data_IF_534097407061
#
_entry.id   IF_534097407061
#
_cell.length_a   1.000
_cell.length_b   1.000
_cell.length_c   1.000
_cell.angle_alpha   90.00
_cell.angle_beta   90.00
_cell.angle_gamma   90.00
#
_symmetry.space_group_name_H-M   'P 1'
#
loop_
_entity.id
_entity.type
_entity.pdbx_description
1 polymer ?
2 non-polymer ?
3 non-polymer ?
4 water ?
#
# COMPACT_ATOMS: atom_id res chain seq x y z
N UNK A 17 -12.45 -21.93 17.98
CA UNK A 17 -12.37 -20.53 17.46
C UNK A 17 -11.01 -20.24 16.83
N UNK A 18 -10.79 -20.69 15.57
CA UNK A 18 -9.51 -20.51 14.88
C UNK A 18 -9.14 -19.05 14.60
N UNK A 19 -7.85 -18.80 14.43
CA UNK A 19 -7.34 -17.45 14.12
C UNK A 19 -6.36 -17.46 12.94
N UNK A 20 -6.16 -16.28 12.36
CA UNK A 20 -5.20 -16.09 11.27
C UNK A 20 -4.08 -15.16 11.75
N UNK A 21 -2.83 -15.57 11.51
CA UNK A 21 -1.68 -14.72 11.80
C UNK A 21 -1.20 -14.05 10.52
N UNK A 22 -1.34 -12.73 10.47
CA UNK A 22 -0.91 -11.94 9.31
C UNK A 22 0.45 -11.32 9.62
N UNK A 23 1.38 -11.43 8.66
CA UNK A 23 2.75 -10.97 8.84
C UNK A 23 3.16 -10.07 7.67
N UNK A 24 3.60 -8.86 8.00
CA UNK A 24 4.25 -7.98 7.04
C UNK A 24 5.70 -7.80 7.46
N UNK A 25 6.57 -8.56 6.82
CA UNK A 25 7.97 -8.61 7.22
C UNK A 25 8.81 -7.66 6.37
N UNK A 26 8.89 -6.41 6.81
CA UNK A 26 9.63 -5.37 6.11
C UNK A 26 11.14 -5.43 6.34
N UNK A 27 11.85 -4.50 5.70
CA UNK A 27 13.31 -4.48 5.74
C UNK A 27 13.90 -4.09 7.10
N UNK A 28 13.15 -3.28 7.86
CA UNK A 28 13.60 -2.82 9.18
C UNK A 28 12.67 -3.25 10.32
N UNK A 29 11.52 -3.83 9.99
CA UNK A 29 10.52 -4.23 10.98
C UNK A 29 9.70 -5.46 10.58
N UNK A 30 8.92 -5.97 11.53
CA UNK A 30 7.96 -7.05 11.27
C UNK A 30 6.61 -6.67 11.87
N UNK A 31 5.69 -6.23 11.02
CA UNK A 31 4.33 -5.91 11.44
C UNK A 31 3.49 -7.19 11.46
N UNK A 32 2.85 -7.45 12.58
CA UNK A 32 1.98 -8.63 12.69
C UNK A 32 0.61 -8.29 13.25
N UNK A 33 -0.36 -9.15 12.93
CA UNK A 33 -1.72 -9.05 13.45
C UNK A 33 -2.34 -10.44 13.59
N UNK A 34 -3.19 -10.60 14.60
CA UNK A 34 -3.93 -11.83 14.78
C UNK A 34 -5.43 -11.53 14.65
N UNK A 35 -6.05 -12.13 13.63
CA UNK A 35 -7.46 -11.91 13.33
C UNK A 35 -8.27 -13.19 13.56
N UNK A 36 -9.46 -13.04 14.13
CA UNK A 36 -10.37 -14.15 14.34
C UNK A 36 -10.95 -14.60 13.00
N UNK A 37 -10.96 -15.90 12.75
CA UNK A 37 -11.44 -16.46 11.47
C UNK A 37 -12.91 -16.15 11.22
N UNK A 38 -13.72 -16.25 12.28
CA UNK A 38 -15.17 -16.11 12.17
C UNK A 38 -15.64 -14.68 11.87
N UNK A 39 -15.03 -13.70 12.55
CA UNK A 39 -15.49 -12.31 12.47
C UNK A 39 -14.49 -11.38 11.79
N UNK A 40 -13.25 -11.83 11.63
CA UNK A 40 -12.14 -11.05 11.07
C UNK A 40 -11.73 -9.83 11.91
N UNK A 41 -12.11 -9.85 13.19
CA UNK A 41 -11.72 -8.83 14.14
C UNK A 41 -10.26 -9.01 14.56
N UNK A 42 -9.57 -7.92 14.82
CA UNK A 42 -8.20 -7.98 15.33
C UNK A 42 -8.23 -8.30 16.83
N UNK A 43 -7.53 -9.36 17.21
CA UNK A 43 -7.42 -9.77 18.62
C UNK A 43 -6.09 -9.34 19.22
N UNK A 44 -5.06 -9.31 18.38
CA UNK A 44 -3.72 -8.90 18.80
C UNK A 44 -2.98 -8.28 17.60
N UNK A 45 -2.15 -7.29 17.88
CA UNK A 45 -1.30 -6.67 16.87
C UNK A 45 0.02 -6.23 17.49
N UNK A 46 1.01 -5.93 16.66
CA UNK A 46 2.31 -5.48 17.15
C UNK A 46 3.36 -5.26 16.08
N UNK A 47 4.59 -5.00 16.54
CA UNK A 47 5.71 -4.67 15.66
C UNK A 47 7.06 -5.01 16.32
N UNK A 48 7.96 -5.57 15.53
CA UNK A 48 9.33 -5.84 15.99
C UNK A 48 10.31 -4.98 15.20
N UNK A 49 10.69 -3.85 15.79
CA UNK A 49 11.44 -2.80 15.08
C UNK A 49 12.96 -2.88 15.30
N UNK A 50 13.70 -2.14 14.47
CA UNK A 50 15.16 -2.10 14.54
C UNK A 50 15.82 -3.42 14.19
N UNK A 51 15.32 -4.05 13.12
CA UNK A 51 15.73 -5.41 12.74
C UNK A 51 17.15 -5.51 12.21
N UNK A 52 17.91 -6.47 12.76
CA UNK A 52 19.30 -6.69 12.37
C UNK A 52 20.38 -5.80 13.00
N UNK A 53 19.93 -4.78 13.73
CA UNK A 53 20.82 -3.81 14.37
C UNK A 53 21.00 -4.31 15.81
N UNK A 54 21.95 -3.72 16.53
CA UNK A 54 22.21 -4.07 17.93
C UNK A 54 20.97 -3.92 18.81
N UNK A 55 20.18 -2.88 18.53
CA UNK A 55 18.94 -2.63 19.24
C UNK A 55 17.69 -3.05 18.44
N UNK A 56 17.15 -4.22 18.78
CA UNK A 56 15.91 -4.71 18.20
C UNK A 56 14.88 -4.93 19.31
N UNK A 57 13.71 -4.31 19.17
CA UNK A 57 12.69 -4.36 20.22
C UNK A 57 11.31 -4.80 19.72
N UNK A 58 10.65 -5.65 20.51
CA UNK A 58 9.30 -6.11 20.24
C UNK A 58 8.30 -5.26 21.00
N UNK A 59 7.29 -4.75 20.30
CA UNK A 59 6.20 -3.98 20.90
C UNK A 59 4.86 -4.58 20.49
N UNK A 60 3.98 -4.78 21.47
CA UNK A 60 2.67 -5.37 21.21
C UNK A 60 1.54 -4.36 21.47
N UNK A 61 0.81 -4.03 20.40
CA UNK A 61 -0.35 -3.11 20.43
C UNK A 61 -0.34 -2.00 21.49
N UNK A 62 0.80 -1.35 21.64
CA UNK A 62 0.93 -0.22 22.57
C UNK A 62 1.41 -0.57 23.97
N UNK A 63 1.40 -1.86 24.30
CA UNK A 63 1.82 -2.36 25.62
C UNK A 63 3.35 -2.28 25.82
N UNK A 64 3.85 -3.03 26.80
CA UNK A 64 5.26 -3.00 27.19
C UNK A 64 6.20 -3.38 26.03
N UNK A 65 7.14 -2.47 25.67
CA UNK A 65 8.10 -2.75 24.61
C UNK A 65 9.34 -3.52 25.11
N UNK A 66 9.35 -4.83 24.85
CA UNK A 66 10.48 -5.70 25.20
C UNK A 66 11.67 -5.47 24.27
N UNK A 67 12.80 -6.10 24.57
CA UNK A 67 14.03 -5.93 23.78
C UNK A 67 14.73 -7.24 23.43
N UNK A 68 15.60 -7.18 22.41
CA UNK A 68 16.40 -8.32 21.96
C UNK A 68 17.66 -7.82 21.27
N UNK A 69 18.82 -8.21 21.80
CA UNK A 69 20.11 -7.72 21.30
C UNK A 69 20.52 -8.38 19.98
N UNK A 70 20.62 -7.56 18.93
CA UNK A 70 21.08 -8.01 17.61
C UNK A 70 20.35 -9.23 17.10
N UNK A 71 19.03 -9.13 16.98
CA UNK A 71 18.20 -10.27 16.61
C UNK A 71 17.79 -10.27 15.14
N UNK A 72 17.86 -11.45 14.52
CA UNK A 72 17.44 -11.62 13.13
C UNK A 72 15.94 -11.93 13.01
N UNK A 73 15.46 -12.02 11.77
CA UNK A 73 14.04 -12.24 11.47
C UNK A 73 13.45 -13.50 12.09
N UNK A 74 14.27 -14.55 12.20
CA UNK A 74 13.83 -15.85 12.73
C UNK A 74 13.53 -15.79 14.23
N UNK A 75 14.43 -15.16 15.00
CA UNK A 75 14.29 -15.06 16.45
C UNK A 75 13.26 -14.01 16.86
N UNK A 76 13.10 -12.97 16.03
CA UNK A 76 12.11 -11.93 16.27
C UNK A 76 10.69 -12.46 16.09
N UNK A 77 10.50 -13.30 15.08
CA UNK A 77 9.22 -13.96 14.86
C UNK A 77 8.95 -15.01 15.93
N UNK A 78 10.03 -15.55 16.50
CA UNK A 78 9.96 -16.50 17.62
C UNK A 78 9.54 -15.79 18.91
N UNK A 79 10.01 -14.55 19.08
CA UNK A 79 9.60 -13.71 20.20
C UNK A 79 8.10 -13.41 20.16
N UNK A 80 7.61 -13.09 18.96
CA UNK A 80 6.18 -12.90 18.72
C UNK A 80 5.41 -14.19 18.99
N UNK A 81 5.98 -15.31 18.58
CA UNK A 81 5.39 -16.63 18.78
C UNK A 81 5.31 -17.02 20.25
N UNK A 82 6.28 -16.58 21.04
CA UNK A 82 6.28 -16.79 22.50
C UNK A 82 5.09 -16.09 23.15
N UNK A 83 4.76 -14.91 22.64
CA UNK A 83 3.63 -14.13 23.14
C UNK A 83 2.28 -14.72 22.75
N UNK A 84 2.26 -15.47 21.65
CA UNK A 84 1.08 -16.22 21.24
C UNK A 84 0.87 -17.43 22.15
N UNK A 85 1.98 -17.99 22.65
CA UNK A 85 1.93 -19.08 23.64
C UNK A 85 1.38 -18.58 24.97
N UNK A 86 1.83 -17.39 25.37
CA UNK A 86 1.45 -16.79 26.65
C UNK A 86 -0.05 -16.52 26.76
N UNK A 87 -0.66 -16.15 25.64
CA UNK A 87 -2.09 -15.81 25.60
C UNK A 87 -2.92 -16.96 25.05
N UNK A 88 -2.31 -18.16 25.00
CA UNK A 88 -2.94 -19.39 24.54
C UNK A 88 -3.56 -19.29 23.14
N UNK A 89 -2.86 -18.62 22.23
CA UNK A 89 -3.32 -18.41 20.86
C UNK A 89 -2.59 -19.27 19.83
N UNK A 90 -1.45 -19.84 20.22
CA UNK A 90 -0.62 -20.68 19.35
C UNK A 90 -1.42 -21.88 18.79
N UNK A 91 -2.15 -22.56 19.67
CA UNK A 91 -2.92 -23.74 19.29
C UNK A 91 -4.09 -23.40 18.38
N UNK A 92 -4.45 -22.13 18.32
CA UNK A 92 -5.61 -21.67 17.56
C UNK A 92 -5.25 -21.10 16.17
N UNK A 93 -3.95 -20.89 15.93
CA UNK A 93 -3.47 -20.42 14.64
C UNK A 93 -3.70 -21.46 13.54
N UNK A 94 -4.77 -21.28 12.78
CA UNK A 94 -5.13 -22.21 11.71
C UNK A 94 -4.51 -21.84 10.36
N UNK A 95 -4.22 -20.54 10.18
CA UNK A 95 -3.70 -20.02 8.92
C UNK A 95 -2.71 -18.88 9.15
N UNK A 96 -1.70 -18.79 8.28
CA UNK A 96 -0.76 -17.67 8.31
C UNK A 96 -0.72 -16.94 6.96
N UNK A 97 -0.87 -15.62 7.01
CA UNK A 97 -0.83 -14.79 5.82
C UNK A 97 0.44 -13.97 5.72
N UNK A 98 1.09 -14.02 4.57
CA UNK A 98 2.31 -13.24 4.33
C UNK A 98 2.07 -12.16 3.29
N UNK A 99 2.43 -10.92 3.63
CA UNK A 99 2.46 -9.85 2.65
C UNK A 99 3.78 -9.90 1.89
N UNK A 100 3.68 -10.03 0.57
CA UNK A 100 4.84 -10.02 -0.30
C UNK A 100 4.77 -8.75 -1.14
N UNK A 101 5.89 -8.03 -1.22
CA UNK A 101 5.93 -6.76 -1.93
C UNK A 101 5.83 -6.91 -3.45
N UNK A 102 6.59 -7.85 -4.02
CA UNK A 102 6.66 -7.99 -5.47
C UNK A 102 6.42 -9.42 -5.91
N UNK A 103 5.46 -9.61 -6.82
CA UNK A 103 5.14 -10.94 -7.35
C UNK A 103 5.42 -11.08 -8.83
N UNK A 104 6.12 -10.11 -9.41
CA UNK A 104 6.45 -10.10 -10.83
C UNK A 104 5.24 -10.30 -11.72
N UNK A 105 5.42 -11.09 -12.77
CA UNK A 105 4.35 -11.45 -13.69
C UNK A 105 3.77 -12.83 -13.37
N UNK A 106 4.42 -13.51 -12.43
CA UNK A 106 4.08 -14.90 -12.10
C UNK A 106 2.81 -15.01 -11.25
N UNK A 107 2.56 -14.00 -10.41
CA UNK A 107 1.46 -14.07 -9.46
C UNK A 107 0.32 -13.12 -9.79
N UNK A 108 -0.84 -13.70 -10.06
CA UNK A 108 -2.03 -12.93 -10.42
C UNK A 108 -3.07 -12.99 -9.31
N UNK A 109 -2.82 -13.85 -8.31
CA UNK A 109 -3.72 -14.02 -7.18
C UNK A 109 -2.96 -14.56 -5.96
N UNK A 110 -3.65 -14.68 -4.83
CA UNK A 110 -3.05 -15.20 -3.61
C UNK A 110 -2.90 -16.71 -3.69
N UNK A 111 -1.79 -17.22 -3.17
CA UNK A 111 -1.45 -18.65 -3.28
C UNK A 111 -1.11 -19.30 -1.95
N UNK A 112 -1.32 -20.62 -1.87
CA UNK A 112 -0.84 -21.41 -0.76
C UNK A 112 0.66 -21.61 -0.95
N UNK A 113 1.44 -21.30 0.08
CA UNK A 113 2.89 -21.35 0.00
C UNK A 113 3.41 -22.80 -0.04
N UNK A 114 4.13 -23.12 -1.12
CA UNK A 114 4.79 -24.40 -1.28
C UNK A 114 6.24 -24.14 -1.71
N UNK A 115 6.99 -25.21 -1.98
CA UNK A 115 8.36 -25.08 -2.49
C UNK A 115 8.40 -24.35 -3.84
N UNK A 116 7.38 -24.56 -4.66
CA UNK A 116 7.25 -23.88 -5.95
C UNK A 116 7.11 -22.37 -5.78
N UNK A 117 6.24 -21.98 -4.85
CA UNK A 117 5.96 -20.56 -4.59
C UNK A 117 7.21 -19.84 -4.06
N UNK A 118 7.94 -20.50 -3.16
CA UNK A 118 9.19 -19.93 -2.64
C UNK A 118 10.18 -19.66 -3.76
N UNK A 119 10.40 -20.65 -4.62
CA UNK A 119 11.27 -20.51 -5.79
C UNK A 119 10.85 -19.35 -6.67
N UNK A 120 9.54 -19.25 -6.90
CA UNK A 120 8.98 -18.21 -7.76
C UNK A 120 9.13 -16.80 -7.18
N UNK A 121 9.02 -16.69 -5.85
CA UNK A 121 9.28 -15.41 -5.17
C UNK A 121 10.76 -15.04 -5.29
N UNK A 122 11.63 -16.04 -5.11
CA UNK A 122 13.07 -15.85 -5.31
C UNK A 122 13.42 -15.44 -6.75
N UNK A 123 12.68 -15.97 -7.73
CA UNK A 123 12.88 -15.63 -9.13
C UNK A 123 12.60 -14.16 -9.43
N UNK A 124 11.52 -13.63 -8.84
CA UNK A 124 11.12 -12.23 -9.06
C UNK A 124 11.72 -11.26 -8.04
N UNK A 125 12.46 -11.80 -7.06
CA UNK A 125 13.08 -11.00 -6.01
C UNK A 125 14.05 -9.90 -6.47
N UNK A 126 14.81 -10.12 -7.56
CA UNK A 126 15.66 -9.03 -8.06
C UNK A 126 14.91 -7.74 -8.43
N UNK A 127 13.59 -7.84 -8.65
CA UNK A 127 12.76 -6.69 -8.98
C UNK A 127 12.50 -5.78 -7.78
N UNK A 128 12.57 -6.35 -6.57
CA UNK A 128 12.49 -5.59 -5.32
C UNK A 128 13.45 -6.15 -4.28
N UNK A 129 14.74 -5.75 -4.36
CA UNK A 129 15.80 -6.33 -3.52
C UNK A 129 15.63 -6.03 -2.04
N UNK A 130 15.15 -4.83 -1.70
CA UNK A 130 14.92 -4.47 -0.31
C UNK A 130 13.73 -5.23 0.28
N UNK A 131 12.57 -5.07 -0.35
CA UNK A 131 11.30 -5.60 0.15
C UNK A 131 11.21 -7.13 0.20
N UNK A 132 11.54 -7.79 -0.91
CA UNK A 132 11.26 -9.21 -1.09
C UNK A 132 12.10 -10.21 -0.26
N UNK A 133 13.39 -9.92 -0.11
CA UNK A 133 14.27 -10.80 0.66
C UNK A 133 13.94 -10.80 2.15
N UNK A 134 13.33 -9.71 2.61
CA UNK A 134 12.78 -9.63 3.97
C UNK A 134 11.50 -10.45 4.07
N UNK A 135 10.71 -10.47 2.99
CA UNK A 135 9.48 -11.27 2.94
C UNK A 135 9.77 -12.77 2.98
N UNK A 136 10.83 -13.18 2.28
CA UNK A 136 11.28 -14.57 2.25
C UNK A 136 11.80 -15.03 3.61
N UNK A 137 12.53 -14.14 4.28
CA UNK A 137 13.03 -14.40 5.63
C UNK A 137 11.87 -14.63 6.60
N UNK A 138 10.80 -13.85 6.44
CA UNK A 138 9.57 -14.01 7.21
C UNK A 138 8.84 -15.31 6.90
N UNK A 139 8.93 -15.76 5.65
CA UNK A 139 8.33 -17.03 5.24
C UNK A 139 9.06 -18.21 5.89
N UNK A 140 10.38 -18.24 5.74
CA UNK A 140 11.23 -19.27 6.37
C UNK A 140 11.00 -19.35 7.89
N UNK A 141 10.99 -18.19 8.54
CA UNK A 141 10.75 -18.09 9.98
C UNK A 141 9.41 -18.71 10.38
N UNK A 142 8.33 -18.28 9.71
CA UNK A 142 6.99 -18.78 10.01
C UNK A 142 6.84 -20.26 9.66
N UNK A 143 7.58 -20.71 8.65
CA UNK A 143 7.59 -22.13 8.27
C UNK A 143 8.27 -22.97 9.34
N UNK A 144 9.37 -22.45 9.89
CA UNK A 144 10.08 -23.12 10.98
C UNK A 144 9.22 -23.22 12.24
N UNK A 145 8.64 -22.10 12.66
CA UNK A 145 7.90 -22.01 13.92
C UNK A 145 6.49 -22.61 13.86
N UNK A 146 5.94 -22.76 12.66
CA UNK A 146 4.57 -23.27 12.47
C UNK A 146 4.47 -24.22 11.27
N UNK A 147 5.17 -25.38 11.32
CA UNK A 147 5.25 -26.26 10.14
C UNK A 147 3.93 -26.94 9.75
N UNK A 148 3.05 -27.19 10.71
CA UNK A 148 1.78 -27.86 10.44
C UNK A 148 0.68 -26.88 10.01
N UNK A 149 1.04 -25.61 9.89
CA UNK A 149 0.06 -24.56 9.59
C UNK A 149 0.12 -24.19 8.10
N UNK A 150 -1.05 -24.18 7.47
CA UNK A 150 -1.19 -23.67 6.12
C UNK A 150 -0.77 -22.21 6.05
N UNK A 151 0.08 -21.89 5.08
CA UNK A 151 0.57 -20.53 4.90
C UNK A 151 0.27 -19.99 3.51
N UNK A 152 -0.08 -18.71 3.45
CA UNK A 152 -0.57 -18.05 2.24
C UNK A 152 0.30 -16.84 1.90
N UNK A 153 0.56 -16.67 0.60
CA UNK A 153 1.28 -15.50 0.11
C UNK A 153 0.32 -14.55 -0.61
N UNK A 154 0.23 -13.32 -0.10
CA UNK A 154 -0.54 -12.26 -0.73
C UNK A 154 0.42 -11.19 -1.26
N UNK A 155 0.28 -10.89 -2.55
CA UNK A 155 1.21 -10.01 -3.24
C UNK A 155 0.64 -8.60 -3.46
N UNK A 156 1.51 -7.60 -3.29
CA UNK A 156 1.16 -6.19 -3.52
C UNK A 156 0.95 -5.86 -4.99
N UNK A 157 1.49 -6.70 -5.85
CA UNK A 157 1.48 -6.46 -7.29
C UNK A 157 0.33 -7.16 -8.02
N UNK A 158 -0.19 -8.23 -7.43
CA UNK A 158 -1.05 -9.18 -8.16
C UNK A 158 -2.34 -8.59 -8.73
N UNK A 159 -2.95 -7.65 -8.01
CA UNK A 159 -4.20 -7.02 -8.43
C UNK A 159 -4.04 -6.23 -9.73
N UNK A 160 -2.83 -5.75 -9.98
CA UNK A 160 -2.54 -4.94 -11.16
C UNK A 160 -2.12 -5.75 -12.39
N UNK A 161 -2.16 -7.07 -12.28
CA UNK A 161 -1.78 -7.95 -13.40
C UNK A 161 -2.79 -7.99 -14.54
N UNK A 162 -3.97 -7.38 -14.32
CA UNK A 162 -4.97 -7.26 -15.37
C UNK A 162 -4.71 -6.06 -16.29
N UNK A 163 -3.64 -5.33 -16.05
CA UNK A 163 -3.23 -4.21 -16.90
C UNK A 163 -2.87 -4.66 -18.31
N UNK A 164 -3.35 -3.92 -19.30
CA UNK A 164 -3.02 -4.18 -20.70
C UNK A 164 -1.61 -3.66 -21.00
N UNK A 165 -0.95 -4.25 -22.03
CA UNK A 165 0.42 -3.85 -22.37
C UNK A 165 0.57 -2.34 -22.58
N UNK A 166 -0.43 -1.72 -23.22
CA UNK A 166 -0.45 -0.28 -23.44
C UNK A 166 -0.36 0.49 -22.11
N UNK A 167 -0.85 -0.13 -21.04
CA UNK A 167 -0.88 0.49 -19.72
C UNK A 167 0.33 0.18 -18.85
N UNK A 168 1.06 -0.90 -19.18
CA UNK A 168 2.21 -1.30 -18.36
C UNK A 168 3.58 -1.19 -19.03
N UNK A 169 3.60 -0.99 -20.34
CA UNK A 169 4.86 -0.80 -21.04
C UNK A 169 5.40 0.61 -20.84
N UNK A 170 6.71 0.71 -20.61
CA UNK A 170 7.40 1.98 -20.69
C UNK A 170 7.83 2.22 -22.14
N UNK A 171 8.19 3.46 -22.44
CA UNK A 171 8.64 3.83 -23.79
C UNK A 171 10.11 3.52 -24.00
N UNK A 172 10.57 2.41 -23.44
CA UNK A 172 11.97 2.00 -23.55
C UNK A 172 12.14 0.98 -24.68
N UNK A 173 13.38 0.69 -25.08
CA UNK A 173 13.62 -0.41 -26.02
C UNK A 173 12.95 -1.70 -25.54
N UNK A 174 12.33 -2.41 -26.48
CA UNK A 174 11.60 -3.66 -26.20
C UNK A 174 12.40 -4.65 -25.36
N UNK A 175 13.71 -4.72 -25.60
CA UNK A 175 14.61 -5.66 -24.91
C UNK A 175 14.46 -5.61 -23.39
N UNK A 176 14.33 -4.40 -22.85
CA UNK A 176 14.18 -4.19 -21.40
C UNK A 176 12.95 -4.86 -20.82
N UNK A 177 11.86 -4.89 -21.58
CA UNK A 177 10.66 -5.60 -21.16
C UNK A 177 10.77 -7.11 -21.34
N UNK A 178 11.22 -7.53 -22.53
CA UNK A 178 11.22 -8.95 -22.91
C UNK A 178 12.23 -9.80 -22.15
N UNK A 179 13.44 -9.27 -21.95
CA UNK A 179 14.52 -10.05 -21.33
C UNK A 179 14.81 -9.68 -19.87
N UNK A 180 14.50 -8.44 -19.49
CA UNK A 180 14.79 -7.96 -18.12
C UNK A 180 13.55 -7.78 -17.23
N UNK A 181 12.37 -7.71 -17.85
CA UNK A 181 11.12 -7.56 -17.11
C UNK A 181 10.81 -6.15 -16.63
N UNK A 182 11.39 -5.15 -17.31
CA UNK A 182 11.09 -3.75 -17.02
C UNK A 182 9.70 -3.39 -17.56
N UNK A 183 8.78 -3.12 -16.64
CA UNK A 183 7.40 -2.75 -16.93
C UNK A 183 6.74 -2.23 -15.66
N UNK A 184 5.60 -1.56 -15.82
CA UNK A 184 4.79 -1.16 -14.68
C UNK A 184 4.24 -2.40 -13.97
N UNK A 185 4.40 -2.43 -12.65
CA UNK A 185 3.80 -3.46 -11.83
C UNK A 185 2.74 -2.87 -10.91
N UNK A 186 3.08 -1.75 -10.27
CA UNK A 186 2.17 -1.07 -9.36
C UNK A 186 2.06 -1.78 -8.03
N UNK A 187 1.66 -1.04 -7.00
CA UNK A 187 1.61 -1.57 -5.65
C UNK A 187 0.33 -1.14 -4.93
N UNK A 188 0.25 -1.38 -3.62
CA UNK A 188 -0.97 -1.19 -2.83
C UNK A 188 -2.13 -2.04 -3.36
N UNK A 189 -1.79 -3.12 -4.07
CA UNK A 189 -2.77 -3.99 -4.74
C UNK A 189 -3.77 -4.61 -3.80
N UNK A 190 -3.32 -4.98 -2.61
CA UNK A 190 -4.17 -5.57 -1.58
C UNK A 190 -5.20 -4.54 -1.12
N UNK A 191 -4.73 -3.31 -0.88
CA UNK A 191 -5.57 -2.21 -0.45
C UNK A 191 -6.56 -1.81 -1.53
N UNK A 192 -6.05 -1.63 -2.76
CA UNK A 192 -6.86 -1.22 -3.90
C UNK A 192 -7.97 -2.24 -4.16
N UNK A 193 -7.61 -3.51 -4.06
CA UNK A 193 -8.57 -4.60 -4.20
C UNK A 193 -9.60 -4.59 -3.06
N UNK A 194 -9.13 -4.53 -1.82
CA UNK A 194 -10.03 -4.49 -0.66
C UNK A 194 -11.03 -3.34 -0.75
N UNK A 195 -10.51 -2.14 -1.00
CA UNK A 195 -11.33 -0.92 -1.06
C UNK A 195 -12.31 -0.94 -2.23
N UNK A 196 -11.90 -1.57 -3.34
CA UNK A 196 -12.76 -1.76 -4.50
C UNK A 196 -14.02 -2.55 -4.15
N UNK A 197 -13.84 -3.71 -3.52
CA UNK A 197 -14.95 -4.58 -3.15
C UNK A 197 -15.95 -3.85 -2.26
N UNK A 198 -15.42 -3.11 -1.28
CA UNK A 198 -16.24 -2.35 -0.33
C UNK A 198 -17.05 -1.25 -1.01
N UNK A 199 -16.48 -0.68 -2.07
CA UNK A 199 -17.11 0.41 -2.81
C UNK A 199 -18.36 -0.01 -3.56
N UNK A 200 -18.38 -1.26 -4.06
CA UNK A 200 -19.56 -1.79 -4.75
C UNK A 200 -20.75 -1.88 -3.81
N UNK A 201 -20.49 -2.26 -2.56
CA UNK A 201 -21.52 -2.31 -1.53
C UNK A 201 -21.98 -0.91 -1.15
N UNK A 202 -21.02 -0.06 -0.76
CA UNK A 202 -21.31 1.30 -0.30
C UNK A 202 -22.03 2.15 -1.35
N UNK A 203 -21.60 2.02 -2.60
CA UNK A 203 -22.13 2.85 -3.68
C UNK A 203 -23.26 2.15 -4.44
N UNK A 204 -23.61 0.94 -4.01
CA UNK A 204 -24.60 0.10 -4.67
C UNK A 204 -24.37 0.06 -6.18
N UNK A 205 -23.20 -0.47 -6.55
CA UNK A 205 -22.80 -0.58 -7.94
C UNK A 205 -22.72 -2.03 -8.36
N UNK A 206 -23.03 -2.29 -9.63
CA UNK A 206 -22.75 -3.59 -10.21
C UNK A 206 -21.25 -3.62 -10.52
N UNK A 207 -20.58 -4.65 -9.98
CA UNK A 207 -19.13 -4.83 -10.17
C UNK A 207 -18.76 -4.92 -11.65
N UNK A 208 -19.55 -5.66 -12.42
CA UNK A 208 -19.26 -5.90 -13.84
C UNK A 208 -19.57 -4.72 -14.75
N UNK A 209 -20.25 -3.70 -14.21
CA UNK A 209 -20.51 -2.46 -14.94
C UNK A 209 -20.22 -1.26 -14.04
N UNK A 210 -18.95 -1.04 -13.76
CA UNK A 210 -18.51 0.02 -12.85
C UNK A 210 -17.16 0.60 -13.25
N UNK A 211 -16.93 1.83 -12.82
CA UNK A 211 -15.65 2.50 -13.00
C UNK A 211 -15.29 3.26 -11.74
N UNK A 212 -14.20 2.83 -11.10
CA UNK A 212 -13.77 3.43 -9.84
C UNK A 212 -12.35 3.97 -9.93
N UNK A 213 -12.10 5.04 -9.18
CA UNK A 213 -10.74 5.50 -8.94
C UNK A 213 -10.49 5.43 -7.45
N UNK A 214 -9.50 4.62 -7.06
CA UNK A 214 -9.10 4.52 -5.66
C UNK A 214 -7.81 5.31 -5.45
N UNK A 215 -7.88 6.25 -4.52
CA UNK A 215 -6.72 7.04 -4.12
C UNK A 215 -6.19 6.57 -2.77
N UNK A 216 -5.33 5.57 -2.78
CA UNK A 216 -4.64 5.15 -1.57
C UNK A 216 -3.58 6.18 -1.22
N UNK A 217 -3.81 6.90 -0.13
CA UNK A 217 -2.94 7.98 0.29
C UNK A 217 -2.41 7.76 1.70
N UNK A 218 -1.12 7.50 1.79
CA UNK A 218 -0.41 7.37 3.06
C UNK A 218 1.02 7.87 2.88
N UNK A 219 1.93 7.36 3.72
CA UNK A 219 3.35 7.64 3.55
C UNK A 219 3.79 7.23 2.13
N UNK A 220 3.24 6.12 1.67
CA UNK A 220 3.32 5.74 0.26
C UNK A 220 1.94 5.98 -0.33
N UNK A 221 1.91 6.49 -1.56
CA UNK A 221 0.64 6.88 -2.18
C UNK A 221 0.55 6.44 -3.63
N UNK A 222 -0.60 5.85 -3.99
CA UNK A 222 -0.82 5.40 -5.37
C UNK A 222 -2.29 5.52 -5.77
N UNK A 223 -2.51 5.66 -7.07
CA UNK A 223 -3.85 5.72 -7.66
C UNK A 223 -4.08 4.44 -8.46
N UNK A 224 -5.33 3.97 -8.49
CA UNK A 224 -5.71 2.80 -9.28
C UNK A 224 -7.08 2.98 -9.95
N UNK A 225 -7.11 2.72 -11.25
CA UNK A 225 -8.37 2.68 -12.00
C UNK A 225 -8.91 1.25 -12.02
N UNK A 226 -10.07 1.05 -11.41
CA UNK A 226 -10.71 -0.27 -11.35
C UNK A 226 -11.94 -0.26 -12.25
N UNK A 227 -11.78 -0.83 -13.45
CA UNK A 227 -12.86 -0.93 -14.42
C UNK A 227 -13.45 -2.33 -14.34
N UNK A 228 -14.78 -2.40 -14.19
CA UNK A 228 -15.51 -3.67 -14.12
C UNK A 228 -14.88 -4.72 -13.21
N UNK A 229 -14.36 -4.28 -12.06
CA UNK A 229 -13.77 -5.17 -11.07
C UNK A 229 -12.27 -5.37 -11.20
N UNK A 230 -11.72 -4.99 -12.35
CA UNK A 230 -10.30 -5.21 -12.65
C UNK A 230 -9.51 -3.91 -12.70
N UNK A 231 -8.28 -3.97 -12.17
CA UNK A 231 -7.32 -2.88 -12.27
C UNK A 231 -6.88 -2.71 -13.72
N UNK A 232 -7.09 -1.52 -14.27
CA UNK A 232 -6.71 -1.23 -15.66
C UNK A 232 -5.60 -0.20 -15.79
N UNK A 233 -5.31 0.49 -14.69
CA UNK A 233 -4.21 1.46 -14.62
C UNK A 233 -3.87 1.75 -13.17
N UNK A 234 -2.59 2.01 -12.92
CA UNK A 234 -2.11 2.33 -11.57
C UNK A 234 -0.92 3.30 -11.65
N UNK A 235 -0.76 4.12 -10.62
CA UNK A 235 0.20 5.24 -10.69
C UNK A 235 1.64 4.85 -10.42
N UNK A 236 1.86 3.88 -9.52
CA UNK A 236 3.21 3.37 -9.26
C UNK A 236 3.69 2.55 -10.46
N UNK A 237 5.00 2.37 -10.57
CA UNK A 237 5.56 1.71 -11.74
C UNK A 237 6.18 0.36 -11.48
N UNK A 238 7.44 0.22 -11.87
CA UNK A 238 8.23 -0.97 -11.62
C UNK A 238 8.59 -0.98 -10.13
N UNK A 239 8.91 0.20 -9.62
CA UNK A 239 9.22 0.42 -8.22
C UNK A 239 8.15 1.33 -7.62
N UNK A 240 8.07 1.38 -6.28
CA UNK A 240 7.12 2.30 -5.62
C UNK A 240 7.51 3.78 -5.74
N UNK A 241 8.47 4.10 -6.60
CA UNK A 241 8.95 5.48 -6.74
C UNK A 241 8.18 6.33 -7.76
N UNK A 242 7.44 5.69 -8.66
CA UNK A 242 6.73 6.42 -9.71
C UNK A 242 5.34 6.88 -9.28
N UNK A 243 4.86 7.95 -9.91
CA UNK A 243 3.49 8.42 -9.75
C UNK A 243 3.35 9.65 -8.89
N UNK A 244 2.55 9.50 -7.83
CA UNK A 244 2.28 10.59 -6.91
C UNK A 244 3.52 10.98 -6.13
N UNK A 245 3.59 12.25 -5.73
CA UNK A 245 4.57 12.68 -4.73
C UNK A 245 4.09 12.15 -3.38
N UNK A 246 5.03 11.66 -2.57
CA UNK A 246 4.70 11.02 -1.30
C UNK A 246 5.41 11.68 -0.11
N UNK A 247 5.45 10.96 1.01
CA UNK A 247 6.08 11.47 2.23
C UNK A 247 7.53 11.86 2.02
N UNK A 248 8.35 10.87 1.63
CA UNK A 248 9.78 11.09 1.38
C UNK A 248 10.14 10.83 -0.08
N UNK A 249 9.22 10.24 -0.83
CA UNK A 249 9.45 9.90 -2.23
C UNK A 249 9.01 11.03 -3.18
N UNK A 250 9.79 11.24 -4.23
CA UNK A 250 9.58 12.33 -5.18
C UNK A 250 8.34 12.17 -6.06
N UNK A 251 8.13 10.95 -6.55
CA UNK A 251 7.05 10.70 -7.50
C UNK A 251 7.56 10.86 -8.92
N UNK A 252 6.66 11.18 -9.84
CA UNK A 252 7.03 11.45 -11.23
C UNK A 252 8.10 12.52 -11.31
N UNK A 253 9.23 12.16 -11.92
CA UNK A 253 10.34 13.09 -12.08
C UNK A 253 11.01 12.93 -13.45
N UNK A 254 11.14 14.06 -14.15
CA UNK A 254 11.82 14.14 -15.44
C UNK A 254 13.21 13.54 -15.34
N UNK A 255 13.47 12.50 -16.13
CA UNK A 255 14.78 11.83 -16.14
C UNK A 255 15.87 12.75 -16.69
N UNK A 256 15.49 13.63 -17.63
CA UNK A 256 16.40 14.66 -18.13
C UNK A 256 16.90 15.56 -17.02
N UNK A 257 16.01 15.89 -16.09
CA UNK A 257 16.35 16.67 -14.90
C UNK A 257 17.27 15.88 -13.98
N UNK A 258 16.96 14.59 -13.81
CA UNK A 258 17.75 13.69 -12.97
C UNK A 258 19.17 13.50 -13.50
N UNK A 259 19.30 13.46 -14.83
CA UNK A 259 20.59 13.36 -15.49
C UNK A 259 21.37 14.68 -15.42
N UNK A 260 20.64 15.78 -15.45
CA UNK A 260 21.23 17.12 -15.37
C UNK A 260 21.83 17.38 -13.99
N UNK A 261 21.09 16.98 -12.96
CA UNK A 261 21.54 17.07 -11.57
C UNK A 261 22.79 16.22 -11.35
N UNK A 262 22.83 15.05 -11.99
CA UNK A 262 23.96 14.13 -11.87
C UNK A 262 25.28 14.74 -12.33
N UNK A 263 25.23 15.48 -13.44
CA UNK A 263 26.42 16.14 -14.00
C UNK A 263 26.79 17.38 -13.20
N UNK A 264 25.77 18.14 -12.78
CA UNK A 264 25.97 19.44 -12.16
C UNK A 264 26.48 19.36 -10.72
N UNK A 265 25.91 18.44 -9.94
CA UNK A 265 26.27 18.27 -8.54
C UNK A 265 27.38 17.24 -8.33
N UNK A 266 27.60 16.40 -9.35
CA UNK A 266 28.57 15.32 -9.27
C UNK A 266 28.09 14.18 -8.39
N UNK A 267 26.85 13.76 -8.61
CA UNK A 267 26.25 12.67 -7.83
C UNK A 267 25.99 11.44 -8.70
N UNK A 268 26.14 10.26 -8.10
CA UNK A 268 25.87 8.99 -8.79
C UNK A 268 24.38 8.65 -8.75
N UNK A 269 23.99 7.63 -9.51
CA UNK A 269 22.61 7.15 -9.54
C UNK A 269 22.14 6.65 -8.18
N UNK A 270 23.05 6.00 -7.44
CA UNK A 270 22.75 5.47 -6.12
C UNK A 270 22.61 6.58 -5.07
N UNK A 271 23.33 7.68 -5.26
CA UNK A 271 23.18 8.87 -4.43
C UNK A 271 21.79 9.47 -4.66
N UNK A 272 21.42 9.64 -5.94
CA UNK A 272 20.15 10.23 -6.32
C UNK A 272 18.98 9.33 -5.94
N UNK A 273 19.20 8.01 -5.97
CA UNK A 273 18.19 7.04 -5.56
C UNK A 273 17.82 7.23 -4.09
N UNK A 274 18.83 7.49 -3.26
CA UNK A 274 18.64 7.80 -1.85
C UNK A 274 17.83 9.09 -1.68
N UNK A 275 18.22 10.12 -2.44
CA UNK A 275 17.58 11.43 -2.40
C UNK A 275 16.10 11.34 -2.80
N UNK A 276 15.84 10.64 -3.89
CA UNK A 276 14.50 10.47 -4.47
C UNK A 276 13.59 9.59 -3.59
N UNK A 277 14.20 8.71 -2.80
CA UNK A 277 13.45 7.77 -1.97
C UNK A 277 13.24 8.23 -0.53
N UNK A 278 14.22 8.94 0.03
CA UNK A 278 14.22 9.23 1.47
C UNK A 278 14.37 10.70 1.87
N UNK A 279 14.75 11.56 0.91
CA UNK A 279 14.94 12.99 1.20
C UNK A 279 14.05 13.92 0.38
N UNK A 280 13.15 13.34 -0.40
CA UNK A 280 12.33 14.10 -1.33
C UNK A 280 10.88 14.24 -0.85
N UNK A 281 9.96 14.44 -1.78
CA UNK A 281 8.53 14.49 -1.48
C UNK A 281 8.09 15.67 -0.63
N UNK A 282 7.16 15.41 0.28
CA UNK A 282 6.67 16.41 1.22
C UNK A 282 7.80 16.93 2.11
N UNK A 283 8.69 16.03 2.50
CA UNK A 283 9.87 16.38 3.28
C UNK A 283 10.79 17.30 2.48
N UNK A 284 11.04 16.93 1.22
CA UNK A 284 11.92 17.67 0.34
C UNK A 284 11.53 19.12 0.10
N UNK A 285 10.27 19.35 -0.25
CA UNK A 285 9.78 20.70 -0.55
C UNK A 285 9.68 21.55 0.72
N UNK A 286 9.00 21.04 1.74
CA UNK A 286 8.78 21.78 2.99
C UNK A 286 10.07 22.03 3.76
N UNK A 287 10.95 21.02 3.77
CA UNK A 287 12.19 21.06 4.55
C UNK A 287 11.91 20.94 6.03
N UNK A 288 10.80 20.30 6.37
CA UNK A 288 10.27 20.28 7.72
C UNK A 288 9.86 18.87 8.16
N UNK A 289 8.92 18.27 7.43
CA UNK A 289 8.40 16.94 7.77
C UNK A 289 7.77 16.21 6.59
N UNK A 290 7.75 14.88 6.68
CA UNK A 290 7.02 14.03 5.75
C UNK A 290 5.61 13.75 6.26
N UNK A 291 5.38 14.11 7.53
CA UNK A 291 4.10 13.92 8.18
C UNK A 291 3.16 15.09 7.85
N UNK A 292 1.97 14.75 7.36
CA UNK A 292 0.96 15.76 7.00
C UNK A 292 0.42 16.55 8.19
N UNK A 293 0.22 15.89 9.32
CA UNK A 293 -0.28 16.57 10.53
C UNK A 293 0.60 17.75 10.92
N UNK A 294 1.92 17.55 10.85
CA UNK A 294 2.89 18.61 11.13
C UNK A 294 2.78 19.71 10.07
N UNK A 295 2.67 19.30 8.80
CA UNK A 295 2.61 20.23 7.68
C UNK A 295 1.30 21.02 7.61
N UNK A 296 0.20 20.38 7.98
CA UNK A 296 -1.12 21.04 8.03
C UNK A 296 -1.13 22.14 9.08
N UNK A 297 -0.52 21.87 10.24
CA UNK A 297 -0.39 22.86 11.30
C UNK A 297 0.57 23.98 10.88
N UNK A 298 1.63 23.60 10.18
CA UNK A 298 2.63 24.55 9.68
C UNK A 298 2.02 25.58 8.72
N UNK A 299 1.16 25.10 7.80
CA UNK A 299 0.48 25.98 6.86
C UNK A 299 -0.49 26.92 7.60
N UNK A 300 -1.24 26.36 8.55
CA UNK A 300 -2.13 27.14 9.41
C UNK A 300 -1.36 28.23 10.16
N UNK A 301 -0.11 27.93 10.48
CA UNK A 301 0.79 28.86 11.17
C UNK A 301 1.58 29.75 10.19
N UNK A 302 1.18 29.74 8.93
CA UNK A 302 1.74 30.64 7.92
C UNK A 302 3.04 30.23 7.25
N UNK A 303 3.43 28.96 7.42
CA UNK A 303 4.62 28.42 6.77
C UNK A 303 4.36 28.27 5.27
N UNK A 304 5.18 28.93 4.46
CA UNK A 304 4.97 29.01 3.02
C UNK A 304 5.32 27.70 2.31
N UNK A 305 6.49 27.14 2.64
CA UNK A 305 6.98 25.91 2.01
C UNK A 305 6.16 24.68 2.35
N UNK A 306 5.46 24.73 3.48
CA UNK A 306 4.55 23.66 3.88
C UNK A 306 3.26 23.75 3.06
N UNK A 307 2.84 24.98 2.77
CA UNK A 307 1.68 25.23 1.91
C UNK A 307 1.96 24.72 0.51
N UNK A 308 3.18 24.98 0.01
CA UNK A 308 3.59 24.58 -1.33
C UNK A 308 3.69 23.05 -1.45
N UNK A 309 4.26 22.42 -0.44
CA UNK A 309 4.41 20.96 -0.40
C UNK A 309 3.05 20.27 -0.49
N UNK A 310 2.08 20.79 0.26
CA UNK A 310 0.73 20.24 0.30
C UNK A 310 -0.03 20.53 -0.99
N UNK A 311 0.16 21.73 -1.55
CA UNK A 311 -0.48 22.13 -2.81
C UNK A 311 0.02 21.32 -3.99
N UNK A 312 1.33 21.05 -4.01
CA UNK A 312 1.96 20.23 -5.04
C UNK A 312 1.50 18.79 -4.90
N UNK A 313 1.41 18.33 -3.65
CA UNK A 313 0.87 17.02 -3.28
C UNK A 313 -0.54 16.88 -3.84
N UNK A 314 -1.39 17.86 -3.54
CA UNK A 314 -2.79 17.88 -3.99
C UNK A 314 -2.90 17.91 -5.52
N UNK A 315 -2.08 18.75 -6.15
CA UNK A 315 -2.10 18.93 -7.60
C UNK A 315 -1.74 17.65 -8.35
N UNK A 316 -0.75 16.93 -7.83
CA UNK A 316 -0.29 15.70 -8.48
C UNK A 316 -1.26 14.54 -8.30
N UNK A 317 -2.01 14.56 -7.19
CA UNK A 317 -3.07 13.58 -6.93
C UNK A 317 -4.24 13.82 -7.87
N UNK A 318 -4.67 15.08 -7.99
CA UNK A 318 -5.77 15.44 -8.89
C UNK A 318 -5.44 15.07 -10.34
N UNK A 319 -4.19 15.31 -10.72
CA UNK A 319 -3.71 15.04 -12.07
C UNK A 319 -3.76 13.54 -12.38
N UNK A 320 -3.31 12.72 -11.44
CA UNK A 320 -3.33 11.26 -11.62
C UNK A 320 -4.71 10.64 -11.51
N UNK A 321 -5.57 11.17 -10.63
CA UNK A 321 -6.95 10.72 -10.54
C UNK A 321 -7.63 10.93 -11.91
N UNK A 322 -7.61 12.17 -12.39
CA UNK A 322 -8.22 12.53 -13.67
C UNK A 322 -7.60 11.76 -14.83
N UNK A 323 -6.29 11.51 -14.76
CA UNK A 323 -5.57 10.75 -15.77
C UNK A 323 -6.00 9.29 -15.83
N UNK A 324 -6.12 8.66 -14.67
CA UNK A 324 -6.54 7.27 -14.56
C UNK A 324 -8.01 7.07 -14.92
N UNK A 325 -8.78 8.15 -14.88
CA UNK A 325 -10.18 8.12 -15.28
C UNK A 325 -10.32 7.80 -16.77
N UNK A 326 -9.32 8.18 -17.55
CA UNK A 326 -9.28 7.90 -18.98
C UNK A 326 -9.37 6.40 -19.30
N UNK A 327 -8.80 5.58 -18.42
CA UNK A 327 -8.84 4.12 -18.57
C UNK A 327 -10.20 3.50 -18.21
N UNK A 328 -11.14 4.34 -17.78
CA UNK A 328 -12.50 3.89 -17.50
C UNK A 328 -13.44 4.31 -18.62
N UNK A 329 -14.49 3.51 -18.82
CA UNK A 329 -15.54 3.83 -19.80
C UNK A 329 -16.53 4.83 -19.20
N UNK A 330 -16.67 4.78 -17.87
CA UNK A 330 -17.59 5.64 -17.13
C UNK A 330 -17.09 5.75 -15.69
N UNK A 331 -17.08 6.98 -15.16
CA UNK A 331 -16.61 7.22 -13.79
C UNK A 331 -17.77 7.30 -12.80
N UNK A 332 -17.92 6.24 -12.01
CA UNK A 332 -18.99 6.15 -11.02
C UNK A 332 -18.56 6.65 -9.64
N UNK A 333 -17.31 6.36 -9.27
CA UNK A 333 -16.83 6.71 -7.93
C UNK A 333 -15.36 7.07 -7.81
N UNK A 334 -15.08 7.97 -6.87
CA UNK A 334 -13.72 8.28 -6.43
C UNK A 334 -13.64 7.95 -4.93
N UNK A 335 -12.71 7.08 -4.56
CA UNK A 335 -12.62 6.58 -3.19
C UNK A 335 -11.28 6.92 -2.56
N UNK A 336 -11.33 7.56 -1.39
CA UNK A 336 -10.14 7.92 -0.64
C UNK A 336 -9.87 6.89 0.44
N UNK A 337 -8.60 6.55 0.63
CA UNK A 337 -8.21 5.54 1.60
C UNK A 337 -6.75 5.73 2.04
N UNK A 338 -6.34 4.99 3.07
CA UNK A 338 -5.00 5.14 3.65
C UNK A 338 -4.99 6.17 4.77
N UNK A 339 -3.89 6.22 5.52
CA UNK A 339 -3.73 7.15 6.63
C UNK A 339 -4.13 8.58 6.32
N UNK A 340 -3.71 9.07 5.15
CA UNK A 340 -4.04 10.43 4.71
C UNK A 340 -5.45 10.50 4.14
N UNK A 341 -5.79 9.57 3.26
CA UNK A 341 -7.11 9.53 2.62
C UNK A 341 -8.28 9.35 3.57
N UNK A 342 -8.01 8.75 4.73
CA UNK A 342 -9.05 8.51 5.73
C UNK A 342 -9.19 9.65 6.73
N UNK A 343 -8.10 10.36 6.99
CA UNK A 343 -8.02 11.30 8.11
C UNK A 343 -7.84 12.78 7.74
N UNK A 344 -7.58 13.07 6.47
CA UNK A 344 -7.30 14.44 6.06
C UNK A 344 -8.50 15.12 5.42
N UNK A 345 -9.24 15.87 6.24
CA UNK A 345 -10.36 16.68 5.78
C UNK A 345 -9.90 17.68 4.70
N UNK A 346 -8.76 18.31 4.94
CA UNK A 346 -8.21 19.33 4.05
C UNK A 346 -7.80 18.78 2.68
N UNK A 347 -6.95 17.76 2.67
CA UNK A 347 -6.45 17.16 1.42
C UNK A 347 -7.59 16.67 0.53
N UNK A 348 -8.56 15.96 1.11
CA UNK A 348 -9.73 15.51 0.35
C UNK A 348 -10.49 16.68 -0.24
N UNK A 349 -10.72 17.72 0.56
CA UNK A 349 -11.35 18.96 0.10
C UNK A 349 -10.60 19.57 -1.08
N UNK A 350 -9.29 19.75 -0.92
CA UNK A 350 -8.46 20.39 -1.94
C UNK A 350 -8.38 19.58 -3.23
N UNK A 351 -8.36 18.25 -3.12
CA UNK A 351 -8.29 17.36 -4.29
C UNK A 351 -9.60 17.39 -5.07
N UNK A 352 -10.72 17.26 -4.35
CA UNK A 352 -12.05 17.27 -4.97
C UNK A 352 -12.36 18.62 -5.64
N UNK A 353 -11.93 19.71 -5.01
CA UNK A 353 -12.09 21.05 -5.58
C UNK A 353 -11.21 21.23 -6.83
N UNK A 354 -10.09 20.53 -6.84
CA UNK A 354 -9.17 20.52 -7.98
C UNK A 354 -9.71 19.67 -9.13
N UNK A 355 -10.81 18.96 -8.89
CA UNK A 355 -11.40 18.08 -9.90
C UNK A 355 -12.82 18.47 -10.25
N UNK A 356 -13.11 19.77 -10.13
CA UNK A 356 -14.41 20.31 -10.49
C UNK A 356 -14.77 20.08 -11.95
N UNK A 357 -13.75 19.95 -12.79
CA UNK A 357 -13.94 19.66 -14.22
C UNK A 357 -14.73 18.37 -14.46
N UNK A 358 -14.59 17.41 -13.56
CA UNK A 358 -15.30 16.13 -13.66
C UNK A 358 -16.74 16.19 -13.13
N UNK A 359 -17.11 17.36 -12.61
CA UNK A 359 -18.46 17.58 -12.08
C UNK A 359 -18.65 17.17 -10.63
N UNK A 360 -17.55 17.15 -9.87
CA UNK A 360 -17.61 16.75 -8.45
C UNK A 360 -18.15 17.87 -7.57
N UNK A 361 -19.03 17.49 -6.64
CA UNK A 361 -19.53 18.40 -5.61
C UNK A 361 -19.33 17.75 -4.24
N UNK A 362 -18.61 18.45 -3.36
CA UNK A 362 -18.31 17.93 -2.04
C UNK A 362 -19.32 18.39 -1.00
N UNK A 363 -19.68 17.48 -0.09
CA UNK A 363 -20.46 17.82 1.10
C UNK A 363 -19.49 17.97 2.26
N UNK A 364 -19.34 19.21 2.71
CA UNK A 364 -18.29 19.55 3.67
C UNK A 364 -18.59 19.05 5.09
N UNK A 365 -19.86 19.04 5.47
CA UNK A 365 -20.25 18.46 6.76
C UNK A 365 -19.94 16.96 6.81
N UNK A 366 -20.17 16.28 5.69
CA UNK A 366 -19.85 14.86 5.57
C UNK A 366 -18.35 14.63 5.45
N UNK A 367 -17.64 15.58 4.83
CA UNK A 367 -16.19 15.51 4.72
C UNK A 367 -15.49 15.88 6.03
N UNK A 368 -16.19 16.62 6.90
CA UNK A 368 -15.66 16.99 8.21
C UNK A 368 -15.57 15.81 9.18
N UNK A 369 -16.50 14.86 9.04
CA UNK A 369 -16.55 13.70 9.92
C UNK A 369 -15.23 12.95 9.97
N UNK A 370 -14.75 12.65 11.19
CA UNK A 370 -13.52 11.88 11.39
C UNK A 370 -13.66 10.41 11.00
N UNK A 371 -12.56 9.68 10.96
CA UNK A 371 -12.52 8.30 10.48
C UNK A 371 -13.37 7.31 11.29
N UNK A 372 -13.72 7.70 12.52
CA UNK A 372 -14.59 6.91 13.40
C UNK A 372 -15.94 6.62 12.74
N UNK A 373 -16.25 7.38 11.70
CA UNK A 373 -17.48 7.23 10.96
C UNK A 373 -17.35 6.21 9.87
N UNK A 374 -16.16 5.65 9.76
CA UNK A 374 -15.87 4.53 8.85
C UNK A 374 -16.22 4.77 7.39
N UNK A 375 -16.83 3.77 6.77
CA UNK A 375 -17.19 3.84 5.36
C UNK A 375 -18.30 4.87 5.14
N UNK A 376 -17.94 5.98 4.52
CA UNK A 376 -18.82 7.14 4.39
C UNK A 376 -18.71 7.82 3.04
N UNK A 377 -19.86 8.24 2.51
CA UNK A 377 -19.92 9.05 1.31
C UNK A 377 -19.75 10.52 1.69
N UNK A 378 -18.88 11.23 0.98
CA UNK A 378 -18.58 12.62 1.29
C UNK A 378 -19.03 13.62 0.21
N UNK A 379 -19.67 13.12 -0.84
CA UNK A 379 -20.15 13.98 -1.93
C UNK A 379 -21.63 14.32 -1.80
N UNK A 380 -22.00 15.49 -2.33
CA UNK A 380 -23.39 15.95 -2.32
C UNK A 380 -24.19 15.30 -3.44
N UNK A 381 -25.51 15.43 -3.38
CA UNK A 381 -26.43 14.83 -4.37
C UNK A 381 -26.26 15.31 -5.83
N UNK A 382 -26.11 16.64 -6.06
CA UNK A 382 -25.99 17.12 -7.44
C UNK A 382 -24.67 16.74 -8.13
N UNK A 383 -23.75 16.12 -7.39
CA UNK A 383 -22.45 15.68 -7.94
C UNK A 383 -22.61 14.63 -9.04
N UNK A 384 -21.80 14.75 -10.09
CA UNK A 384 -21.82 13.81 -11.21
C UNK A 384 -21.13 12.49 -10.87
N UNK A 385 -20.23 12.54 -9.88
CA UNK A 385 -19.48 11.36 -9.43
C UNK A 385 -19.53 11.28 -7.91
N UNK A 386 -19.85 10.11 -7.40
CA UNK A 386 -19.89 9.86 -5.95
C UNK A 386 -18.47 9.80 -5.39
N UNK A 387 -18.23 10.58 -4.33
CA UNK A 387 -16.98 10.54 -3.59
C UNK A 387 -17.19 9.92 -2.22
N UNK A 388 -16.24 9.09 -1.81
CA UNK A 388 -16.36 8.36 -0.55
C UNK A 388 -15.01 8.13 0.13
N UNK A 389 -15.07 7.84 1.43
CA UNK A 389 -13.90 7.42 2.19
C UNK A 389 -14.16 6.00 2.67
N UNK A 390 -13.28 5.09 2.28
CA UNK A 390 -13.36 3.71 2.74
C UNK A 390 -12.06 3.38 3.46
N UNK A 391 -12.13 3.18 4.78
CA UNK A 391 -10.98 2.72 5.55
C UNK A 391 -10.45 1.40 5.01
N UNK A 392 -9.18 1.40 4.63
CA UNK A 392 -8.56 0.18 4.09
C UNK A 392 -8.20 -0.79 5.22
N UNK A 393 -8.36 -2.09 4.94
CA UNK A 393 -8.01 -3.13 5.89
C UNK A 393 -7.25 -4.24 5.18
N UNK A 394 -5.94 -4.04 5.07
CA UNK A 394 -5.05 -4.95 4.36
C UNK A 394 -4.93 -6.30 5.08
N UNK A 395 -5.00 -6.26 6.41
CA UNK A 395 -4.96 -7.47 7.25
C UNK A 395 -6.19 -8.33 7.05
N UNK A 396 -7.35 -7.69 6.90
CA UNK A 396 -8.61 -8.40 6.67
C UNK A 396 -8.61 -9.06 5.29
N UNK A 397 -8.10 -8.35 4.29
CA UNK A 397 -8.03 -8.85 2.92
C UNK A 397 -7.08 -10.05 2.81
N UNK A 398 -5.97 -10.00 3.56
CA UNK A 398 -5.03 -11.12 3.63
C UNK A 398 -5.68 -12.31 4.34
N UNK A 399 -6.39 -12.04 5.43
CA UNK A 399 -7.09 -13.07 6.19
C UNK A 399 -8.18 -13.75 5.34
N UNK A 400 -8.98 -12.96 4.64
CA UNK A 400 -10.04 -13.46 3.77
C UNK A 400 -9.52 -14.35 2.64
N UNK A 401 -8.34 -14.03 2.13
CA UNK A 401 -7.68 -14.86 1.12
C UNK A 401 -7.21 -16.17 1.73
N UNK A 402 -6.67 -16.09 2.94
CA UNK A 402 -6.21 -17.26 3.69
C UNK A 402 -7.35 -18.20 4.04
N UNK A 403 -8.47 -17.65 4.51
CA UNK A 403 -9.66 -18.43 4.85
C UNK A 403 -10.20 -19.17 3.62
N UNK A 404 -10.26 -18.46 2.48
CA UNK A 404 -10.68 -19.06 1.22
C UNK A 404 -9.77 -20.22 0.82
N UNK A 405 -8.46 -20.00 0.92
CA UNK A 405 -7.48 -21.02 0.57
C UNK A 405 -7.40 -22.14 1.61
N UNK A 406 -8.08 -21.93 2.74
CA UNK A 406 -8.16 -22.92 3.80
C UNK A 406 -9.10 -24.07 3.47
N UNK A 407 -9.98 -23.87 2.50
CA UNK A 407 -10.90 -24.91 2.03
C UNK A 407 -10.34 -25.72 0.85
N UNK A 408 -9.12 -25.37 0.44
CA UNK A 408 -8.49 -25.96 -0.75
C UNK A 408 -7.74 -27.25 -0.40
N UNK A 409 -8.04 -28.32 -1.13
CA UNK A 409 -7.33 -29.59 -0.98
C UNK A 409 -6.08 -29.60 -1.85
N UNK A 410 -4.91 -29.60 -1.22
CA UNK A 410 -3.63 -29.59 -1.93
C UNK A 410 -3.03 -30.98 -2.11
X LIG B 1 4.23 1.39 -0.36
X LIG B 1 4.93 2.63 -0.29
X LIG B 1 4.65 0.66 -1.62
X LIG B 1 5.41 -0.50 -1.28
X LIG C 1 -20.54 9.09 -20.56
X LIG C 1 -19.87 9.96 -19.63
X LIG C 1 -19.71 7.83 -20.75
X LIG C 1 -20.56 6.68 -20.84
X LIG D 1 1.50 2.87 3.18
X LIG D 1 0.03 3.17 3.15
X LIG D 1 1.74 1.47 3.72
X LIG D 1 2.07 2.96 1.78
X LIG D 1 2.23 3.97 4.12
X LIG D 1 2.05 3.99 5.73
X LIG D 1 3.41 4.02 6.37
X LIG D 1 1.25 2.82 6.24
X LIG D 1 1.30 5.38 6.00
X LIG D 1 -0.13 5.45 6.75
X LIG D 1 -0.05 4.78 8.11
X LIG D 1 -1.23 4.85 5.91
X LIG D 1 -0.37 7.03 6.96
X LIG D 1 0.61 7.85 7.57
X LIG D 1 0.33 9.30 7.19
X LIG D 1 -1.01 9.63 7.53
X LIG D 1 1.24 10.26 7.92
X LIG D 1 2.06 10.94 6.98
X LIG D 1 0.32 11.23 8.63
X LIG D 1 0.67 12.57 8.37
X LIG D 1 -1.06 10.93 8.08
X LIG D 1 -2.07 11.02 9.16
X LIG D 1 -2.31 10.10 10.15
X LIG D 1 -3.31 10.57 10.93
X LIG D 1 -3.70 11.78 10.46
X LIG D 1 -4.67 12.69 10.89
X LIG D 1 -5.37 12.43 11.87
X LIG D 1 -4.86 13.87 10.19
X LIG D 1 -4.07 14.15 9.08
X LIG D 1 -4.24 15.28 8.41
X LIG D 1 -3.11 13.24 8.67
X LIG D 1 -2.93 12.07 9.35
#
# INVERSE_FOLDING_TARGET
MRGSHHHHHHGMASNEFPVVLVINCGSSSIKFSVLDVATCDVLMAGIADGMNTENAFLSINGDKPINLAHSNYEDALKAIAFELEKRDLTDSVALIGHRIAHGGELFTQSVIITDEIIDNIRRVSPLAPLHNYANLSGIDAARHLFPAVRQVAVFDTSFHQTLAPEAYLYGLPWEYFSSLGVRRYGFHGTSHRYVSRRAYELLDLDEKDSGLIVAHLGNGASICAVRNGQSVDTSMGMTPLEGLMMGTRSGDVDFGAMAWIAKETGQTLSDLERVVNKESGLLGISGLSSDLRVLEKAWHEGHERARLAIKTFVHRIARHIAGHAASLHRLDGIIFTGGIGENSVLIRQLVIEHLGVLGLTLDVEMNKQPNSHGERIISANPSQVICAVIPTNEEKMIALDAIHLGNVKAPVEFA
EDO C1 O1 C2 O2
EDO C1 O1 C2 O2
GTP PG O1G O2G O3G O3B PB O1B O2B O3A PA O1A O2A O5' C5' C4' O4' C3' O3' C2' O2' C1' N9 C8 N7 C5 C6 O6 N1 C2 N2 N3 C4
#
